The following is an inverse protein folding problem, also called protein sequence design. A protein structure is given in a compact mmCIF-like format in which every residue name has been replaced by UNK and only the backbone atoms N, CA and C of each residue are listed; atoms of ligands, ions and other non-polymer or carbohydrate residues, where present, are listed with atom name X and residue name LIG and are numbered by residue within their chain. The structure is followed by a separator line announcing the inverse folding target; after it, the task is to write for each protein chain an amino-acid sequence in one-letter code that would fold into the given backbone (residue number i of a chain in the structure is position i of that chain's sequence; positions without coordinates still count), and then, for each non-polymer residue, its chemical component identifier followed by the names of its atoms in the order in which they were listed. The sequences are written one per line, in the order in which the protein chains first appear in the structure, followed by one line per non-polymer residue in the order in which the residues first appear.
data_IF_259380709048
#
_entry.id   IF_259380709048
#
_cell.length_a   1.000
_cell.length_b   1.000
_cell.length_c   1.000
_cell.angle_alpha   90.00
_cell.angle_beta   90.00
_cell.angle_gamma   90.00
#
_symmetry.space_group_name_H-M   'P 1'
#
loop_
_entity.id
_entity.type
_entity.pdbx_description
1 polymer ?
#
# COMPACT_ATOMS: atom_id res chain seq x y z
N UNK A 1 20.18 2.43 5.73
CA UNK A 1 19.12 3.35 6.76
C UNK A 1 17.55 2.92 6.25
N UNK A 2 16.93 3.15 7.03
CA UNK A 2 15.65 2.11 7.26
C UNK A 2 14.23 3.23 6.54
N UNK A 3 13.91 2.91 5.52
CA UNK A 3 12.44 3.32 4.92
C UNK A 3 11.56 2.65 4.54
N UNK A 4 10.57 3.23 5.31
CA UNK A 4 8.83 2.73 5.22
C UNK A 4 8.15 3.15 3.84
N UNK A 5 8.14 2.01 2.70
CA UNK A 5 7.31 2.60 1.63
C UNK A 5 6.29 2.18 1.67
N UNK A 6 5.16 3.11 0.99
CA UNK A 6 3.71 2.96 1.16
C UNK A 6 2.92 3.15 0.38
N UNK A 7 2.33 2.18 -0.37
CA UNK A 7 1.12 2.13 -1.31
C UNK A 7 -0.31 2.42 -1.11
N UNK A 8 -0.76 3.45 -1.07
CA UNK A 8 -2.28 3.89 -1.05
C UNK A 8 -3.33 2.79 -1.82
N UNK A 9 -4.47 3.35 -1.75
CA UNK A 9 -5.17 3.29 -2.16
C UNK A 9 -6.88 2.90 -1.50
N UNK A 10 -8.11 2.81 -1.91
CA UNK A 10 -9.22 2.75 -1.52
C UNK A 10 -10.34 2.11 -1.83
N UNK A 11 -11.23 1.89 -0.71
CA UNK A 11 -11.96 0.43 -0.76
C UNK A 11 -12.50 0.41 -2.49
N UNK A 12 -12.95 1.52 -2.98
CA UNK A 12 -13.41 1.41 -4.82
C UNK A 12 -12.38 0.01 -5.18
N UNK A 13 -11.20 0.97 -5.24
CA UNK A 13 -10.05 0.15 -5.97
C UNK A 13 -9.77 -1.73 -5.61
N UNK A 14 -10.13 -1.69 -4.56
CA UNK A 14 -10.25 -2.94 -3.86
C UNK A 14 -11.79 -3.73 -4.72
N UNK A 15 -12.49 -3.10 -4.58
CA UNK A 15 -13.77 -3.52 -5.02
C UNK A 15 -13.54 -3.85 -6.96
N UNK A 16 -12.84 -2.44 -7.64
CA UNK A 16 -12.65 -2.94 -8.91
C UNK A 16 -11.69 -3.59 -9.33
N UNK A 17 -10.95 -4.46 -8.48
CA UNK A 17 -9.91 -4.93 -8.98
C UNK A 17 -10.67 -6.85 -8.48
N UNK A 18 -11.32 -6.88 -7.64
CA UNK A 18 -12.83 -7.61 -7.80
C UNK A 18 -13.97 -7.96 -8.83
N UNK A 19 -13.77 -6.89 -9.42
CA UNK A 19 -14.83 -6.89 -11.08
C UNK A 19 -15.83 -6.57 -10.23
N UNK A 20 -15.83 -5.38 -9.18
CA UNK A 20 -16.71 -4.36 -9.04
C UNK A 20 -16.75 -3.04 -9.46
N UNK A 21 -16.30 -2.39 -10.45
CA UNK A 21 -15.75 -1.08 -10.89
C UNK A 21 -17.37 0.11 -10.18
N UNK A 22 -16.40 1.48 -10.34
CA UNK A 22 -17.36 2.56 -10.00
C UNK A 22 -16.84 3.53 -11.33
N UNK A 23 -17.59 4.97 -10.92
CA UNK A 23 -16.80 5.79 -11.68
C UNK A 23 -15.83 6.23 -11.12
N UNK A 24 -15.28 6.05 -10.22
CA UNK A 24 -13.93 6.40 -9.83
C UNK A 24 -13.03 5.49 -9.73
N UNK A 25 -13.23 4.47 -10.24
CA UNK A 25 -12.25 3.35 -10.35
C UNK A 25 -12.90 2.22 -11.06
N UNK A 26 -12.41 1.99 -12.39
CA UNK A 26 -12.65 1.36 -13.44
C UNK A 26 -12.45 -0.25 -13.18
N UNK A 27 -13.16 -1.33 -14.00
CA UNK A 27 -13.48 -2.80 -13.48
C UNK A 27 -12.17 -2.97 -13.85
N UNK A 28 -11.24 -3.54 -13.08
CA UNK A 28 -9.78 -4.42 -13.76
C UNK A 28 -10.31 -5.91 -14.24
N UNK A 29 -10.06 -6.15 -15.69
CA UNK A 29 -10.00 -7.19 -15.73
C UNK A 29 -8.67 -8.56 -15.43
N UNK A 30 -9.04 -9.68 -15.60
CA UNK A 30 -8.17 -10.56 -14.97
C UNK A 30 -6.62 -10.55 -15.22
N UNK A 31 -6.52 -10.22 -16.39
CA UNK A 31 -4.84 -9.66 -17.04
C UNK A 31 -4.28 -8.26 -16.78
N UNK A 32 -5.18 -7.25 -16.17
CA UNK A 32 -4.83 -6.78 -15.53
C UNK A 32 -4.49 -6.77 -13.97
N UNK A 33 -4.97 -7.46 -13.20
CA UNK A 33 -4.46 -7.86 -12.21
C UNK A 33 -3.22 -8.90 -11.80
N UNK A 34 -3.61 -9.69 -12.66
CA UNK A 34 -2.51 -10.87 -12.86
C UNK A 34 -0.85 -9.92 -13.21
N UNK A 35 -1.11 -8.63 -13.94
CA UNK A 35 0.36 -7.95 -14.63
C UNK A 35 0.79 -7.51 -13.05
N UNK A 36 -0.29 -6.65 -12.14
CA UNK A 36 -0.41 -6.06 -11.17
C UNK A 36 0.69 -6.89 -10.09
N UNK A 37 0.18 -8.17 -10.09
CA UNK A 37 0.66 -9.54 -9.12
C UNK A 37 2.23 -9.55 -9.66
N UNK A 38 1.88 -9.78 -10.63
CA UNK A 38 3.50 -9.71 -11.15
C UNK A 38 4.55 -8.93 -10.96
N UNK A 39 4.29 -8.15 -11.47
CA UNK A 39 5.37 -6.68 -11.41
C UNK A 39 5.57 -6.61 -9.76
N UNK A 40 4.51 -6.40 -8.81
CA UNK A 40 4.85 -6.53 -7.45
C UNK A 40 5.61 -7.70 -6.95
N UNK A 41 5.58 -8.88 -7.42
CA UNK A 41 5.98 -9.77 -7.41
C UNK A 41 7.86 -9.89 -7.81
N UNK A 42 8.07 -9.36 -9.11
CA UNK A 42 9.48 -9.00 -9.32
C UNK A 42 9.97 -7.83 -8.60
N UNK A 43 8.88 -6.69 -8.03
CA UNK A 43 9.70 -6.30 -7.25
C UNK A 43 10.51 -6.83 -5.74
N UNK A 44 9.33 -7.68 -5.62
CA UNK A 44 9.74 -8.16 -4.25
C UNK A 44 10.91 -9.16 -4.40
N UNK A 45 10.95 -10.37 -5.52
CA UNK A 45 12.18 -10.68 -5.84
C UNK A 45 13.47 -10.25 -5.76
N UNK A 46 13.49 -9.21 -6.18
CA UNK A 46 14.64 -8.29 -6.59
C UNK A 46 15.31 -7.16 -5.08
N UNK A 47 14.28 -7.22 -4.46
CA UNK A 47 14.78 -6.36 -3.21
C UNK A 47 15.31 -7.63 -1.96
N UNK A 48 14.70 -8.92 -1.98
CA UNK A 48 14.73 -9.98 -1.48
C UNK A 48 16.48 -10.87 -1.81
N UNK A 49 16.74 -10.92 -3.54
CA UNK A 49 17.75 -10.54 -4.03
C UNK A 49 18.93 -9.94 -3.56
N UNK A 50 18.51 -8.65 -3.45
CA UNK A 50 19.82 -7.35 -3.10
C UNK A 50 19.86 -7.18 -1.75
N UNK A 51 19.12 -7.86 -1.00
CA UNK A 51 18.87 -7.83 0.93
C UNK A 51 18.42 -6.58 1.32
N UNK A 52 18.07 -5.81 0.28
CA UNK A 52 16.91 -4.81 0.89
C UNK A 52 15.75 -4.39 1.46
N UNK A 53 15.19 -6.03 1.17
CA UNK A 53 13.99 -6.45 2.12
C UNK A 53 14.14 -6.14 3.74
N UNK A 54 13.94 -5.38 4.63
CA UNK A 54 13.90 -5.99 5.90
C UNK A 54 12.73 -6.65 6.10
N UNK A 55 11.14 -6.04 5.57
CA UNK A 55 9.58 -6.71 5.49
C UNK A 55 8.92 -6.24 4.40
N UNK A 56 7.60 -6.51 4.08
CA UNK A 56 6.77 -6.21 3.21
C UNK A 56 5.46 -7.00 3.10
N UNK A 57 4.28 -6.47 2.95
CA UNK A 57 2.84 -6.50 2.82
C UNK A 57 2.18 -6.15 2.04
N UNK A 58 1.06 -7.03 1.15
CA UNK A 58 -0.16 -6.32 0.79
C UNK A 58 -1.25 -6.37 1.90
N UNK A 59 -1.92 -5.53 2.04
CA UNK A 59 -3.20 -5.23 2.84
C UNK A 59 -4.30 -5.59 2.89
N UNK A 60 -5.35 -6.58 2.96
CA UNK A 60 -6.83 -6.40 2.89
C UNK A 60 -7.50 -5.18 2.65
N UNK A 61 -8.60 -5.58 1.99
CA UNK A 61 -9.50 -3.85 1.47
C UNK A 61 -10.19 -3.76 3.38
N UNK A 62 -10.55 -2.63 2.68
CA UNK A 62 -10.39 -1.36 4.47
C UNK A 62 -11.93 -1.84 4.63
N UNK A 63 -12.57 -2.28 4.25
CA UNK A 63 -13.70 -3.27 5.41
C UNK A 63 -13.99 -4.30 5.29
N UNK A 64 -12.81 -4.68 5.62
CA UNK A 64 -12.12 -6.05 6.52
C UNK A 64 -11.37 -5.21 7.63
N UNK A 65 -11.13 -4.01 8.30
CA UNK A 65 -10.47 -3.97 9.49
C UNK A 65 -11.34 -3.15 10.10
N UNK A 66 -10.79 -2.69 11.33
CA UNK A 66 -11.52 -2.00 12.27
C UNK A 66 -10.55 -0.65 12.69
N UNK A 67 -11.42 0.49 13.31
CA UNK A 67 -10.73 1.81 14.12
C UNK A 67 -11.31 1.59 14.97
N UNK A 68 -10.26 2.40 15.90
CA UNK A 68 -10.62 2.25 17.33
C UNK A 68 -10.26 3.52 18.20
N UNK A 69 -11.26 4.41 18.30
CA UNK A 69 -10.91 5.35 18.85
C UNK A 69 -11.42 5.31 20.89
N UNK A 70 -10.98 6.76 21.38
CA UNK A 70 -11.52 6.56 22.77
C UNK A 70 -12.65 7.74 22.82
N UNK A 71 -13.53 7.64 23.73
CA UNK A 71 -14.61 9.11 23.92
C UNK A 71 -14.22 9.43 25.25
N UNK A 72 -15.03 10.48 25.80
CA UNK A 72 -14.59 11.74 26.51
C UNK A 72 -14.50 11.04 27.57
N UNK A 73 -14.81 9.76 28.02
CA UNK A 73 -14.89 8.94 28.81
C UNK A 73 -13.52 7.86 29.24
N UNK A 74 -12.86 8.07 28.27
CA UNK A 74 -11.89 7.14 28.08
C UNK A 74 -11.93 5.70 27.67
N UNK A 75 -13.22 4.91 27.12
CA UNK A 75 -13.65 4.11 26.77
C UNK A 75 -13.41 4.45 25.30
N UNK A 76 -13.04 2.83 25.06
CA UNK A 76 -13.12 2.57 23.41
C UNK A 76 -13.84 2.80 23.14
N UNK A 77 -14.46 3.09 21.74
CA UNK A 77 -15.25 3.31 20.93
C UNK A 77 -14.36 2.60 19.58
N UNK A 78 -15.24 1.29 19.36
CA UNK A 78 -14.57 0.63 17.81
C UNK A 78 -15.62 0.99 16.82
N UNK A 79 -15.26 0.94 15.51
CA UNK A 79 -15.99 1.39 13.94
C UNK A 79 -15.50 0.55 12.98
N UNK A 80 -16.39 -0.44 12.59
CA UNK A 80 -15.60 -1.47 11.37
C UNK A 80 -15.70 -0.17 10.27
N UNK A 81 -14.49 -1.34 9.16
CA UNK A 81 -14.35 -0.29 8.19
C UNK A 81 -15.46 -0.27 7.19
N UNK A 82 -15.74 0.64 6.35
CA UNK A 82 -14.67 1.36 5.86
C UNK A 82 -14.98 2.62 6.45
N UNK A 83 -13.82 3.16 7.37
CA UNK A 83 -13.83 4.47 8.23
C UNK A 83 -14.18 5.66 7.73
N UNK A 84 -14.85 6.06 7.83
CA UNK A 84 -15.54 7.58 7.19
C UNK A 84 -14.69 8.68 6.95
N UNK A 85 -13.74 8.72 7.45
CA UNK A 85 -12.69 9.53 6.99
C UNK A 85 -11.39 10.27 5.92
N UNK A 86 -11.11 8.90 5.66
CA UNK A 86 -10.44 8.85 4.13
C UNK A 86 -10.32 7.58 3.32
N UNK A 87 -10.45 8.77 2.17
CA UNK A 87 -10.86 7.54 0.89
C UNK A 87 -9.70 6.72 0.37
N UNK A 88 -8.19 7.45 1.09
CA UNK A 88 -6.82 6.76 0.54
C UNK A 88 -6.47 6.06 2.21
N UNK A 89 -6.35 5.13 1.73
CA UNK A 89 -5.90 4.33 2.70
C UNK A 89 -4.38 3.71 2.76
N UNK A 90 -3.68 3.09 3.60
CA UNK A 90 -2.51 2.44 3.42
C UNK A 90 -3.33 0.69 2.72
N UNK A 91 -2.53 0.59 1.48
CA UNK A 91 -2.74 -0.71 0.85
C UNK A 91 -1.79 -1.75 0.55
N UNK A 92 -0.57 -1.04 1.32
CA UNK A 92 0.59 -1.98 1.10
C UNK A 92 1.93 -1.53 1.81
N UNK A 93 2.82 -1.94 1.85
CA UNK A 93 4.20 -1.03 2.48
C UNK A 93 5.43 -2.53 2.13
N UNK A 94 6.39 -1.77 2.13
CA UNK A 94 7.76 -2.48 2.68
C UNK A 94 8.40 -1.27 3.57
N UNK A 95 9.23 -1.92 4.03
CA UNK A 95 10.49 -1.92 5.36
C UNK A 95 11.56 -2.13 4.76
N UNK A 96 12.54 -1.14 3.84
CA UNK A 96 13.78 -1.33 2.98
C UNK A 96 14.96 -1.01 4.19
N UNK A 97 16.08 -1.35 3.63
CA UNK A 97 17.31 -1.11 4.35
C UNK A 97 17.75 -1.03 3.25
N UNK A 98 17.50 0.49 2.45
CA UNK A 98 18.73 1.07 1.23
C UNK A 98 19.78 1.86 1.86
N UNK A 99 20.96 2.00 0.87
CA UNK A 99 22.18 3.06 1.49
C UNK A 99 22.14 4.64 1.74
N UNK A 100 20.48 4.69 0.90
CA UNK A 100 20.22 6.20 0.53
C UNK A 100 18.85 6.17 0.09
N UNK A 101 18.46 7.53 0.44
CA UNK A 101 17.30 8.08 0.09
C UNK A 101 16.95 8.00 -1.48
N UNK A 102 18.07 8.43 -2.40
CA UNK A 102 17.97 7.85 -4.01
C UNK A 102 17.82 6.68 -4.31
N UNK A 103 18.55 5.73 -3.40
CA UNK A 103 18.00 4.47 -3.43
C UNK A 103 16.65 3.99 -3.72
N UNK A 104 16.06 4.13 -2.19
CA UNK A 104 14.58 4.17 -2.12
C UNK A 104 13.58 4.81 -2.94
N UNK A 105 13.85 6.04 -3.39
CA UNK A 105 13.28 6.46 -4.77
C UNK A 105 13.13 5.88 -5.86
N UNK A 106 14.23 5.56 -6.18
CA UNK A 106 14.43 5.07 -7.31
C UNK A 106 13.42 2.98 -7.30
N UNK A 107 13.36 2.82 -6.26
CA UNK A 107 12.25 1.54 -6.00
C UNK A 107 11.10 2.49 -5.53
N UNK A 108 10.42 3.15 -5.37
CA UNK A 108 9.53 3.95 -5.10
C UNK A 108 8.95 4.13 -6.50
N UNK A 109 9.95 4.86 -7.46
CA UNK A 109 9.63 5.23 -8.58
C UNK A 109 9.01 3.45 -9.57
N UNK A 110 9.76 2.42 -9.41
CA UNK A 110 9.00 1.14 -9.72
C UNK A 110 7.74 0.96 -9.38
N UNK A 111 7.77 0.92 -8.27
CA UNK A 111 6.39 0.79 -7.88
C UNK A 111 5.07 1.39 -8.25
N UNK A 112 5.49 2.81 -7.87
CA UNK A 112 4.44 3.90 -8.95
C UNK A 112 4.26 3.51 -10.64
N UNK A 113 4.96 2.92 -11.24
CA UNK A 113 4.68 2.14 -12.63
C UNK A 113 4.40 1.00 -12.55
N UNK A 114 3.50 0.23 -11.25
CA UNK A 114 2.99 -1.15 -11.46
C UNK A 114 1.77 -0.58 -12.38
N UNK A 115 1.59 -1.72 -13.48
CA UNK A 115 0.51 -1.41 -14.20
C UNK A 115 -1.35 -1.74 -13.70
N UNK A 116 -1.57 -0.48 -14.26
CA UNK A 116 -3.22 -0.77 -14.19
C UNK A 116 -4.19 -0.09 -15.39
N UNK A 117 -5.44 -0.76 -15.52
CA UNK A 117 -6.04 -0.10 -16.63
C UNK A 117 -6.41 1.41 -16.15
N UNK A 118 -6.81 1.78 -17.89
CA UNK A 118 -6.69 3.37 -18.22
C UNK A 118 -7.88 3.58 -17.18
N UNK A 119 -7.55 5.01 -16.45
CA UNK A 119 -8.11 5.72 -15.84
C UNK A 119 -8.61 5.20 -14.13
N UNK A 120 -7.69 4.39 -14.17
CA UNK A 120 -7.64 3.75 -12.44
C UNK A 120 -6.81 5.39 -11.90
N UNK A 121 -7.65 5.60 -10.40
CA UNK A 121 -6.73 6.26 -9.84
C UNK A 121 -5.05 6.16 -9.65
N UNK A 122 -4.36 7.15 -9.75
CA UNK A 122 -3.02 6.95 -9.48
C UNK A 122 -2.69 7.55 -8.10
N UNK A 123 -1.82 6.49 -7.20
CA UNK A 123 -1.57 7.47 -5.77
C UNK A 123 0.17 7.25 -6.00
N UNK A 124 0.38 8.50 -5.01
CA UNK A 124 1.83 8.53 -4.89
C UNK A 124 2.14 7.30 -4.23
N UNK A 125 3.50 7.05 -4.58
CA UNK A 125 4.43 5.97 -3.65
C UNK A 125 4.89 6.97 -2.65
N UNK A 126 4.81 6.51 -1.11
CA UNK A 126 5.19 7.49 0.01
C UNK A 126 6.53 7.11 0.57
N UNK A 127 7.49 7.83 0.82
CA UNK A 127 8.32 7.34 1.79
C UNK A 127 8.85 8.16 2.56
N UNK A 128 9.39 7.05 3.94
CA UNK A 128 9.23 7.72 5.29
C UNK A 128 10.56 7.38 5.54
N UNK A 129 11.60 7.92 6.00
CA UNK A 129 12.79 7.54 6.83
C UNK A 129 12.41 6.69 7.99
N UNK A 130 12.99 5.55 8.70
CA UNK A 130 12.59 5.25 10.10
C UNK A 130 13.75 5.13 10.65
N UNK A 131 12.88 6.35 11.73
CA UNK A 131 13.84 6.44 12.36
C UNK A 131 14.11 5.14 14.18
N UNK A 132 15.63 5.32 14.73
CA UNK A 132 15.97 4.13 15.38
C UNK A 132 14.88 3.13 15.99
N UNK A 133 14.84 1.72 15.76
CA UNK A 133 13.81 0.84 16.05
C UNK A 133 13.46 1.01 17.96
N UNK A 134 13.01 0.09 18.76
CA UNK A 134 12.93 0.70 20.04
C UNK A 134 14.15 -0.36 20.35
N UNK A 135 14.76 -0.88 19.72
CA UNK A 135 15.56 -2.21 19.77
C UNK A 135 17.48 -1.50 19.54
N UNK A 136 17.00 -0.16 18.84
CA UNK A 136 18.44 0.06 19.14
C UNK A 136 19.27 0.97 19.72
#
# INVERSE_FOLDING_TARGET
MKYLVMVQGSQADYDAQGGKGSAESPVWDEKAVQAMYAHMGSINDDLSESGELVTGYGLREPASGRAVSVDAEGRPVVSDGPYSETKELLAGFWVLDCESLERVTEIAARVARCPQPAGAPEYPVLIRPVDGGLDD
#
